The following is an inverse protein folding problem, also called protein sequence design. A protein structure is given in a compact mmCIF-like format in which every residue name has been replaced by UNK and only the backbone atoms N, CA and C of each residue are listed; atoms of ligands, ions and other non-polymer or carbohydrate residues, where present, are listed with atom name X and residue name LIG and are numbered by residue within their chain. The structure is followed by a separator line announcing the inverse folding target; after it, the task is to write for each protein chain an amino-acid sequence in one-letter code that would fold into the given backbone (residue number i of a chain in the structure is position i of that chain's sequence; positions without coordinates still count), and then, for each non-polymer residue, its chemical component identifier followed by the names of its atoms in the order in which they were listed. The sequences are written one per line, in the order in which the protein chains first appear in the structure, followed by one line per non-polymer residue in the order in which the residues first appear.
data_IF_291858040526
#
_entry.id   IF_291858040526
#
_cell.length_a   1.000
_cell.length_b   1.000
_cell.length_c   1.000
_cell.angle_alpha   90.00
_cell.angle_beta   90.00
_cell.angle_gamma   90.00
#
_symmetry.space_group_name_H-M   'P 1'
#
loop_
_entity.id
_entity.type
_entity.pdbx_description
1 polymer ?
#
# COMPACT_ATOMS: atom_id res chain seq x y z
N UNK A 1 -52.61 35.39 11.29
CA UNK A 1 -53.05 34.38 12.19
C UNK A 1 -51.97 33.24 11.81
N UNK A 2 -51.79 31.78 12.30
CA UNK A 2 -51.03 30.76 11.93
C UNK A 2 -52.69 29.84 11.46
N UNK A 3 -51.81 28.92 10.02
CA UNK A 3 -52.76 27.57 10.18
C UNK A 3 -51.75 26.74 9.72
N UNK A 4 -51.35 25.68 10.51
CA UNK A 4 -50.07 24.49 10.23
C UNK A 4 -50.87 23.85 9.47
N UNK A 5 -49.91 23.41 8.79
CA UNK A 5 -49.49 22.32 7.94
C UNK A 5 -48.83 20.62 8.43
N UNK A 6 -49.51 20.36 8.67
CA UNK A 6 -49.63 18.78 9.52
C UNK A 6 -49.04 17.88 8.58
N UNK A 7 -47.90 17.27 8.76
CA UNK A 7 -46.55 17.00 7.68
C UNK A 7 -46.84 14.84 8.23
N UNK A 8 -47.33 14.18 7.35
CA UNK A 8 -47.52 13.07 7.69
C UNK A 8 -47.02 11.76 7.97
N UNK A 9 -47.10 10.94 8.81
CA UNK A 9 -45.73 9.65 8.55
C UNK A 9 -46.73 8.40 7.75
N UNK A 10 -45.22 8.16 7.31
CA UNK A 10 -45.31 6.89 6.45
C UNK A 10 -44.31 6.98 5.71
N UNK A 11 -43.15 6.02 6.48
CA UNK A 11 -42.39 4.76 5.60
C UNK A 11 -41.95 4.08 6.68
N UNK A 12 -41.94 2.88 7.55
CA UNK A 12 -41.94 1.94 8.04
C UNK A 12 -41.87 0.37 7.43
N UNK A 13 -41.03 -0.15 8.10
CA UNK A 13 -41.52 -1.79 6.92
C UNK A 13 -40.83 -2.00 5.54
N UNK A 14 -39.28 -1.83 5.35
CA UNK A 14 -39.13 -2.84 4.61
C UNK A 14 -37.63 -3.67 4.18
N UNK A 15 -36.73 -3.40 6.00
CA UNK A 15 -35.60 -3.70 5.72
C UNK A 15 -35.43 -5.30 6.65
N UNK A 16 -36.27 -5.77 6.26
CA UNK A 16 -36.32 -7.27 7.07
C UNK A 16 -36.35 -8.41 6.64
N UNK A 17 -36.21 -8.31 4.90
CA UNK A 17 -36.59 -9.13 4.00
C UNK A 17 -35.24 -9.49 3.31
N UNK A 18 -34.11 -8.78 2.96
CA UNK A 18 -32.83 -9.55 2.24
C UNK A 18 -31.93 -10.57 3.13
N UNK A 19 -32.07 -10.41 4.43
CA UNK A 19 -30.94 -11.02 5.23
C UNK A 19 -30.88 -12.88 5.66
N UNK A 20 -31.64 -13.40 4.37
CA UNK A 20 -31.86 -14.76 4.01
C UNK A 20 -31.21 -15.47 3.04
N UNK A 21 -30.79 -14.88 2.42
CA UNK A 21 -30.37 -15.50 0.96
C UNK A 21 -28.70 -15.45 0.48
N UNK A 22 -28.00 -15.11 1.44
CA UNK A 22 -26.78 -15.20 0.87
C UNK A 22 -25.81 -16.28 1.68
N UNK A 23 -26.47 -16.65 2.17
CA UNK A 23 -25.83 -17.71 3.20
C UNK A 23 -25.76 -19.48 2.73
N UNK A 24 -25.19 -19.35 1.72
CA UNK A 24 -24.14 -20.63 0.78
C UNK A 24 -23.79 -20.43 -0.05
N UNK A 25 -22.68 -19.65 -0.19
CA UNK A 25 -21.45 -20.32 -1.30
C UNK A 25 -20.31 -20.36 -0.24
N UNK A 26 -19.53 -21.14 -0.31
CA UNK A 26 -17.89 -21.75 0.36
C UNK A 26 -17.34 -20.22 0.19
N UNK A 27 -17.50 -19.67 1.77
CA UNK A 27 -16.03 -18.70 2.20
C UNK A 27 -14.71 -19.70 2.79
N UNK A 28 -13.73 -19.34 1.69
CA UNK A 28 -12.42 -19.97 2.32
C UNK A 28 -12.21 -19.11 3.60
N UNK A 29 -12.30 -19.34 4.73
CA UNK A 29 -12.01 -18.60 5.91
C UNK A 29 -10.72 -17.90 6.41
N UNK A 30 -10.51 -16.60 5.94
CA UNK A 30 -9.69 -16.02 6.17
C UNK A 30 -9.47 -15.41 7.52
N UNK A 31 -8.04 -15.28 8.77
CA UNK A 31 -8.77 -14.55 9.88
C UNK A 31 -9.03 -14.90 11.08
N UNK A 32 -8.57 -16.00 11.81
CA UNK A 32 -9.30 -16.49 13.27
C UNK A 32 -10.63 -15.88 13.88
N UNK A 33 -11.28 -16.20 13.85
CA UNK A 33 -12.74 -15.22 14.14
C UNK A 33 -12.77 -14.98 15.64
N UNK A 34 -13.03 -13.72 16.09
CA UNK A 34 -13.82 -13.67 17.84
C UNK A 34 -15.17 -14.30 17.59
N UNK A 35 -15.24 -14.89 18.91
CA UNK A 35 -16.98 -15.62 18.49
C UNK A 35 -18.08 -15.00 18.52
N UNK A 36 -17.93 -13.66 18.43
CA UNK A 36 -19.37 -13.15 17.89
C UNK A 36 -18.50 -12.45 17.21
N UNK A 37 -18.43 -11.70 15.73
CA UNK A 37 -18.24 -10.14 15.27
C UNK A 37 -19.03 -9.01 15.73
N UNK A 38 -19.00 -7.98 15.78
CA UNK A 38 -19.90 -7.01 16.44
C UNK A 38 -19.04 -5.78 16.09
N UNK A 39 -19.28 -5.38 14.83
CA UNK A 39 -18.78 -3.85 14.22
C UNK A 39 -19.07 -2.75 15.10
N UNK A 40 -19.82 -3.09 16.09
CA UNK A 40 -20.12 -1.53 17.10
C UNK A 40 -19.58 -2.00 18.20
N UNK A 41 -19.32 -2.71 18.82
CA UNK A 41 -18.67 -2.77 19.70
C UNK A 41 -17.22 -3.01 19.88
N UNK A 42 -17.11 -3.54 18.66
CA UNK A 42 -15.11 -3.31 18.09
C UNK A 42 -15.21 -1.85 17.47
N UNK A 43 -15.69 -1.47 16.65
CA UNK A 43 -15.85 0.10 16.51
C UNK A 43 -15.65 0.92 17.62
N UNK A 44 -16.56 0.84 18.93
CA UNK A 44 -16.25 1.69 19.82
C UNK A 44 -15.12 0.73 20.89
N UNK A 45 -13.87 -0.58 20.75
CA UNK A 45 -13.02 -0.50 21.56
C UNK A 45 -12.06 0.37 20.82
N UNK A 46 -11.65 0.23 19.57
CA UNK A 46 -11.15 1.32 18.59
C UNK A 46 -11.03 2.66 18.77
N UNK A 47 -12.14 3.34 19.28
CA UNK A 47 -12.84 4.16 19.68
C UNK A 47 -12.09 4.94 21.26
N UNK A 48 -12.05 3.36 21.90
CA UNK A 48 -11.02 3.63 22.96
C UNK A 48 -9.46 3.81 23.24
N UNK A 49 -9.05 3.40 22.30
CA UNK A 49 -7.43 2.80 21.57
C UNK A 49 -7.40 4.37 21.14
N UNK A 50 -8.11 5.27 20.14
CA UNK A 50 -8.07 6.75 19.46
C UNK A 50 -7.91 7.61 20.79
N UNK A 51 -9.08 7.60 21.42
CA UNK A 51 -9.21 8.74 22.29
C UNK A 51 -8.13 8.47 23.72
N UNK A 52 -7.32 7.21 24.09
CA UNK A 52 -6.02 7.19 25.01
C UNK A 52 -4.62 8.20 23.89
N UNK A 53 -5.10 8.02 22.82
CA UNK A 53 -3.72 8.40 21.83
C UNK A 53 -4.16 9.78 21.79
N UNK A 54 -5.56 10.61 21.48
CA UNK A 54 -5.42 11.68 20.58
C UNK A 54 -5.56 13.05 21.95
N UNK A 55 -4.96 12.77 23.46
CA UNK A 55 -4.59 13.74 23.95
C UNK A 55 -3.37 14.34 24.19
N UNK A 56 -2.71 13.80 23.02
CA UNK A 56 -0.86 13.81 22.81
C UNK A 56 -0.65 14.31 21.51
N UNK A 57 -1.61 14.31 20.55
CA UNK A 57 -0.91 14.73 18.76
C UNK A 57 0.00 13.27 18.06
N UNK A 58 0.07 12.37 19.43
CA UNK A 58 0.34 10.89 18.96
C UNK A 58 -0.46 9.88 18.62
N UNK A 59 -0.81 9.58 17.57
CA UNK A 59 -1.69 8.35 16.77
C UNK A 59 -0.69 7.49 16.85
N UNK A 60 -1.19 6.34 18.19
CA UNK A 60 -0.38 5.44 18.23
C UNK A 60 -0.98 4.31 16.75
N UNK A 61 0.03 4.29 16.16
CA UNK A 61 -0.65 3.04 14.61
C UNK A 61 0.16 2.14 14.90
N UNK A 62 1.03 1.54 16.08
CA UNK A 62 1.35 0.26 16.69
C UNK A 62 0.10 -0.49 17.38
N UNK A 63 -0.68 0.02 17.79
CA UNK A 63 -2.23 -0.30 18.48
C UNK A 63 -2.69 -0.48 17.73
N UNK A 64 -3.45 0.46 16.88
CA UNK A 64 -4.26 0.45 15.66
C UNK A 64 -4.15 -0.91 14.72
N UNK A 65 -2.96 -1.02 14.17
CA UNK A 65 -2.12 -2.33 13.41
C UNK A 65 -2.62 -3.23 13.73
N UNK A 66 -2.35 -3.69 14.98
CA UNK A 66 -2.45 -4.52 15.53
C UNK A 66 -3.84 -4.88 16.08
N UNK A 67 -4.93 -4.17 16.09
CA UNK A 67 -6.40 -3.84 16.64
C UNK A 67 -6.78 -4.61 15.05
N UNK A 68 -6.86 -4.20 14.00
CA UNK A 68 -6.85 -4.14 12.51
C UNK A 68 -6.28 -5.46 12.10
N UNK A 69 -5.04 -6.12 12.62
CA UNK A 69 -5.09 -7.61 12.67
C UNK A 69 -5.30 -8.54 12.58
N UNK A 70 -6.46 -8.33 13.81
CA UNK A 70 -7.71 -9.38 14.01
C UNK A 70 -8.59 -9.78 13.35
N UNK A 71 -9.25 -9.00 12.27
CA UNK A 71 -10.08 -8.44 11.16
C UNK A 71 -10.06 -8.80 10.15
N UNK A 72 -10.95 -9.27 9.25
CA UNK A 72 -10.44 -9.75 7.68
C UNK A 72 -11.13 -8.20 7.25
N UNK A 73 -10.81 -8.50 5.91
CA UNK A 73 -11.15 -6.95 5.39
C UNK A 73 -12.36 -6.62 4.99
N UNK A 74 -13.47 -7.44 4.85
CA UNK A 74 -15.20 -7.00 4.86
C UNK A 74 -15.32 -6.88 6.14
N UNK A 75 -14.92 -7.23 7.56
CA UNK A 75 -15.05 -6.87 9.02
C UNK A 75 -14.32 -5.35 9.37
N UNK A 76 -13.05 -5.05 8.76
CA UNK A 76 -12.47 -3.69 8.58
C UNK A 76 -13.58 -2.76 8.28
N UNK A 77 -14.03 -3.10 7.03
CA UNK A 77 -14.33 -1.68 6.12
C UNK A 77 -15.89 -1.66 7.23
N UNK A 78 -16.80 -2.79 7.67
CA UNK A 78 -17.40 -2.54 8.79
C UNK A 78 -16.97 -2.19 9.70
N UNK A 79 -15.86 -1.48 10.33
CA UNK A 79 -15.68 -1.33 11.38
C UNK A 79 -15.20 0.38 11.36
N UNK A 80 -14.66 0.19 10.00
CA UNK A 80 -14.46 1.82 9.39
C UNK A 80 -15.72 2.53 9.29
N UNK A 81 -16.44 2.03 8.32
CA UNK A 81 -17.82 2.99 8.33
C UNK A 81 -18.32 3.06 9.63
N UNK A 82 -18.47 1.85 10.39
CA UNK A 82 -19.75 2.62 11.75
C UNK A 82 -18.71 4.08 12.29
N UNK A 83 -16.99 3.56 12.28
CA UNK A 83 -16.27 4.94 13.13
C UNK A 83 -16.35 5.75 12.98
N UNK A 84 -16.54 6.07 11.45
CA UNK A 84 -17.38 7.60 10.55
C UNK A 84 -18.61 8.01 10.81
N UNK A 85 -19.50 7.16 10.94
CA UNK A 85 -20.78 7.50 10.89
C UNK A 85 -21.20 7.41 12.69
N UNK A 86 -20.83 7.17 13.82
CA UNK A 86 -21.49 6.66 14.91
C UNK A 86 -20.43 7.90 15.74
N UNK A 87 -19.24 7.63 15.28
CA UNK A 87 -18.10 8.57 16.05
C UNK A 87 -17.85 9.93 15.59
N UNK A 88 -17.76 10.14 14.28
CA UNK A 88 -17.25 11.38 13.15
C UNK A 88 -15.87 11.42 13.33
N UNK A 89 -15.65 9.84 13.21
CA UNK A 89 -14.02 9.72 12.99
C UNK A 89 -13.42 9.25 11.94
N UNK A 90 -13.00 10.23 10.78
CA UNK A 90 -12.70 9.46 9.44
C UNK A 90 -11.03 9.08 10.20
N UNK A 91 -10.33 8.40 10.29
CA UNK A 91 -9.65 7.22 10.45
C UNK A 91 -8.41 7.50 9.42
N UNK A 92 -8.64 7.45 7.82
CA UNK A 92 -8.16 7.49 7.48
C UNK A 92 -7.39 8.70 6.84
N UNK A 93 -7.92 9.91 7.07
CA UNK A 93 -7.21 11.21 7.45
C UNK A 93 -6.32 11.23 8.67
N UNK A 94 -7.05 10.64 9.96
CA UNK A 94 -5.96 10.74 10.92
C UNK A 94 -4.67 10.14 10.67
N UNK A 95 -4.95 9.41 9.91
CA UNK A 95 -3.47 8.52 9.13
C UNK A 95 -2.91 9.27 8.03
N UNK A 96 -3.53 9.80 7.60
CA UNK A 96 -2.61 10.42 6.45
C UNK A 96 -2.05 11.92 7.04
N UNK A 97 -2.59 12.78 7.75
CA UNK A 97 -2.32 13.84 8.28
C UNK A 97 -0.86 13.42 9.61
N UNK A 98 -0.14 12.08 9.47
CA UNK A 98 1.24 11.73 10.24
C UNK A 98 1.99 11.68 8.65
N UNK A 99 3.49 11.52 9.34
CA UNK A 99 4.98 11.19 8.02
C UNK A 99 4.37 10.17 7.70
N UNK A 100 4.97 10.10 6.63
CA UNK A 100 5.30 8.74 5.66
C UNK A 100 6.04 8.36 6.61
N UNK A 101 5.80 7.18 6.70
CA UNK A 101 6.18 5.71 7.32
C UNK A 101 5.75 4.26 6.93
N UNK A 102 6.87 3.13 6.81
CA UNK A 102 6.22 1.65 6.59
C UNK A 102 4.93 1.59 7.65
N UNK A 103 5.11 2.26 8.54
CA UNK A 103 3.75 1.91 9.46
C UNK A 103 2.59 2.31 9.13
N UNK A 104 2.49 3.52 9.13
CA UNK A 104 1.57 4.48 8.16
C UNK A 104 0.84 4.27 7.30
N UNK A 105 1.81 3.43 6.10
CA UNK A 105 1.27 2.95 4.90
C UNK A 105 0.53 1.45 4.94
N UNK A 106 0.99 0.44 6.04
CA UNK A 106 0.46 -0.64 6.72
C UNK A 106 -0.90 -0.61 7.44
N UNK A 107 -0.88 0.93 7.60
CA UNK A 107 -2.18 1.17 8.56
C UNK A 107 -3.24 1.52 7.23
N UNK A 108 -2.93 2.14 6.80
CA UNK A 108 -3.52 2.23 5.31
C UNK A 108 -4.27 1.44 4.38
N UNK A 109 -3.36 0.68 4.22
CA UNK A 109 -3.99 -0.86 3.74
C UNK A 109 -4.55 -1.38 4.59
N UNK A 110 -4.73 -1.36 5.66
CA UNK A 110 -5.24 -2.42 6.49
C UNK A 110 -7.02 -1.29 6.69
N UNK A 111 -7.02 -0.01 6.17
CA UNK A 111 -8.25 0.63 6.39
C UNK A 111 -9.04 0.67 5.15
N UNK A 112 -8.89 1.05 3.90
CA UNK A 112 -8.78 1.27 2.90
C UNK A 112 -9.27 -0.16 1.60
N UNK A 113 -9.93 -0.35 0.54
CA UNK A 113 -9.45 -1.18 -0.35
C UNK A 113 -8.06 -1.47 -0.57
N UNK A 114 -7.89 -2.70 -1.39
CA UNK A 114 -6.78 -2.89 -2.29
C UNK A 114 -6.24 -1.48 -2.98
N UNK A 115 -7.26 -0.99 -3.75
CA UNK A 115 -7.69 -0.58 -5.10
C UNK A 115 -6.96 1.14 -4.50
N UNK A 116 -7.56 1.37 -3.45
CA UNK A 116 -7.43 2.78 -2.58
C UNK A 116 -5.50 2.81 -2.85
N UNK A 117 -5.32 1.73 -2.25
CA UNK A 117 -4.05 1.56 -1.60
C UNK A 117 -2.98 1.69 -2.81
N UNK A 118 -3.39 0.72 -4.07
CA UNK A 118 -2.54 1.19 -5.34
C UNK A 118 -2.65 2.28 -6.19
N UNK A 119 -4.03 3.13 -6.29
CA UNK A 119 -4.13 4.22 -6.33
C UNK A 119 -3.22 5.44 -6.05
N UNK A 120 -2.58 5.37 -4.29
CA UNK A 120 -2.55 6.08 -3.46
C UNK A 120 -0.74 5.88 -4.35
N UNK A 121 -0.30 5.00 -3.93
CA UNK A 121 0.91 4.36 -4.13
C UNK A 121 1.80 4.89 -6.22
N UNK A 122 0.65 4.51 -6.83
CA UNK A 122 0.65 4.97 -8.34
C UNK A 122 0.88 7.08 -8.41
N UNK A 123 0.04 7.57 -7.74
CA UNK A 123 0.24 8.95 -7.15
C UNK A 123 1.74 9.74 -6.90
N UNK A 124 1.71 8.72 -5.91
CA UNK A 124 2.83 9.01 -4.86
C UNK A 124 3.88 8.70 -5.48
N UNK A 125 4.42 7.67 -6.36
CA UNK A 125 5.70 7.47 -7.20
C UNK A 125 5.52 8.76 -8.14
N UNK A 126 4.68 9.41 -9.31
CA UNK A 126 4.29 10.21 -9.97
C UNK A 126 4.61 11.49 -9.37
N UNK A 127 4.20 11.81 -7.86
CA UNK A 127 4.30 12.93 -7.64
C UNK A 127 6.00 13.23 -7.04
N UNK A 128 6.52 11.84 -6.68
CA UNK A 128 7.96 11.45 -6.16
C UNK A 128 8.90 12.13 -7.37
N UNK A 129 8.97 11.57 -8.24
CA UNK A 129 9.23 11.59 -9.29
C UNK A 129 9.08 13.45 -9.55
N UNK A 130 8.33 14.28 -10.06
CA UNK A 130 8.00 15.17 -10.44
C UNK A 130 8.84 16.23 -9.60
N UNK A 131 8.01 15.95 -8.09
CA UNK A 131 9.16 16.89 -7.19
C UNK A 131 10.79 16.84 -7.22
N UNK A 132 11.30 16.00 -7.91
CA UNK A 132 12.86 15.60 -7.93
C UNK A 132 13.25 14.71 -6.30
N UNK A 133 12.11 14.42 -5.35
CA UNK A 133 12.55 13.35 -4.47
C UNK A 133 13.18 12.18 -4.98
N UNK A 134 12.59 11.51 -6.26
CA UNK A 134 13.20 10.21 -6.48
C UNK A 134 14.24 10.91 -8.11
N UNK A 135 15.30 10.78 -8.37
CA UNK A 135 16.01 10.90 -10.10
C UNK A 135 16.05 9.87 -10.43
N UNK A 136 15.33 8.50 -9.94
CA UNK A 136 15.57 6.89 -10.64
C UNK A 136 14.01 6.78 -11.46
N UNK A 137 14.43 5.61 -11.98
CA UNK A 137 13.15 5.83 -12.56
C UNK A 137 11.74 5.07 -11.94
N UNK A 138 10.84 4.80 -12.01
CA UNK A 138 9.51 4.74 -11.39
C UNK A 138 8.53 3.80 -12.39
N UNK A 139 8.66 3.74 -13.90
CA UNK A 139 7.87 3.29 -14.94
C UNK A 139 7.63 1.55 -14.46
N UNK A 140 8.88 0.63 -14.10
CA UNK A 140 9.02 -0.65 -13.95
C UNK A 140 7.71 -0.78 -12.84
N UNK A 141 7.53 -0.17 -11.49
CA UNK A 141 6.54 0.29 -10.33
C UNK A 141 5.29 0.55 -10.95
N UNK A 142 4.81 1.29 -11.61
CA UNK A 142 3.92 1.85 -12.55
C UNK A 142 2.91 0.54 -13.07
N UNK A 143 3.86 -0.11 -13.70
CA UNK A 143 3.64 -1.03 -14.37
C UNK A 143 3.33 -2.07 -13.73
N UNK A 144 3.90 -2.66 -12.72
CA UNK A 144 4.04 -3.38 -11.51
C UNK A 144 2.48 -3.73 -10.85
N UNK A 145 2.09 -1.93 -10.49
CA UNK A 145 0.72 -1.89 -10.16
C UNK A 145 -0.37 -2.51 -10.62
N UNK A 146 0.33 -1.96 -12.46
CA UNK A 146 -1.63 -2.54 -13.02
C UNK A 146 -1.71 -3.60 -13.52
N UNK A 147 -0.27 -4.44 -13.58
CA UNK A 147 -0.33 -6.14 -14.37
C UNK A 147 -1.30 -6.45 -13.88
N UNK A 148 -1.46 -7.07 -12.56
CA UNK A 148 -2.70 -7.88 -12.20
C UNK A 148 -3.98 -7.18 -11.91
N UNK A 149 -4.03 -6.27 -12.25
CA UNK A 149 -5.65 -5.53 -12.37
C UNK A 149 -6.43 -5.93 -13.42
N UNK A 150 -7.98 -6.45 -13.22
CA UNK A 150 -8.23 -6.79 -14.42
C UNK A 150 -9.44 -5.28 -14.65
N UNK A 151 -10.01 -5.43 -16.00
CA UNK A 151 -10.80 -4.35 -16.62
C UNK A 151 -11.29 -3.72 -15.20
N UNK A 152 -12.15 -4.44 -14.92
CA UNK A 152 -13.31 -3.98 -13.84
C UNK A 152 -12.28 -2.90 -12.20
N UNK A 153 -11.28 -3.60 -12.00
CA UNK A 153 -10.61 -2.93 -11.10
C UNK A 153 -9.59 -1.56 -11.41
N UNK A 154 -9.55 -1.89 -13.13
CA UNK A 154 -9.03 -0.65 -13.70
C UNK A 154 -9.86 0.37 -13.71
N UNK A 155 -10.79 0.22 -14.08
CA UNK A 155 -11.75 1.26 -14.01
C UNK A 155 -12.25 1.84 -12.95
N UNK A 156 -12.26 1.00 -11.87
CA UNK A 156 -11.92 1.65 -10.25
C UNK A 156 -11.03 2.61 -10.10
N UNK A 157 -9.44 1.65 -10.69
CA UNK A 157 -8.30 2.89 -10.04
C UNK A 157 -8.42 4.11 -10.64
N UNK A 158 -8.97 4.66 -12.23
CA UNK A 158 -9.58 5.60 -12.75
C UNK A 158 -10.42 6.51 -12.10
N UNK A 159 -10.97 5.57 -11.75
CA UNK A 159 -12.55 6.94 -10.87
C UNK A 159 -11.64 6.94 -9.05
N UNK A 160 -11.29 6.37 -8.51
CA UNK A 160 -10.47 6.41 -7.86
C UNK A 160 -9.49 7.39 -7.32
N UNK A 161 -8.52 7.31 -8.41
CA UNK A 161 -7.83 8.26 -8.80
C UNK A 161 -8.24 9.88 -8.91
N UNK A 162 -9.13 9.66 -9.87
CA UNK A 162 -10.20 11.06 -10.00
C UNK A 162 -10.59 11.42 -8.77
N UNK A 163 -11.31 10.54 -7.88
CA UNK A 163 -11.92 11.15 -6.63
C UNK A 163 -10.77 11.85 -5.76
N UNK A 164 -9.35 10.86 -5.48
CA UNK A 164 -8.79 11.59 -4.48
C UNK A 164 -7.69 12.49 -4.68
N UNK A 165 -7.60 12.89 -6.02
CA UNK A 165 -6.47 13.59 -6.28
C UNK A 165 -7.06 14.79 -7.09
N UNK A 166 -8.70 15.25 -7.97
CA UNK A 166 -9.44 15.91 -8.82
C UNK A 166 -8.54 15.76 -9.98
N UNK A 167 -7.44 14.90 -10.29
CA UNK A 167 -6.88 15.09 -11.68
C UNK A 167 -7.38 13.71 -12.66
N UNK A 168 -6.83 14.08 -13.71
CA UNK A 168 -6.80 13.23 -15.32
C UNK A 168 -5.23 12.23 -15.09
N UNK A 169 -5.22 10.75 -14.50
CA UNK A 169 -4.06 9.93 -14.65
C UNK A 169 -3.39 10.33 -15.68
N UNK A 170 -3.50 10.21 -16.73
CA UNK A 170 -3.26 9.98 -18.40
C UNK A 170 -2.17 11.38 -18.19
N UNK A 171 -2.94 12.76 -17.71
CA UNK A 171 -2.13 14.00 -18.04
C UNK A 171 -0.61 14.10 -16.70
N UNK A 172 -1.16 13.57 -15.83
CA UNK A 172 -0.32 13.39 -14.79
C UNK A 172 0.96 11.90 -15.04
N UNK A 173 0.74 11.28 -15.81
CA UNK A 173 1.46 10.43 -16.53
C UNK A 173 2.42 11.66 -17.94
N UNK A 174 2.17 12.16 -18.36
CA UNK A 174 2.40 12.92 -19.36
C UNK A 174 2.85 14.03 -19.33
N UNK A 175 2.37 14.51 -18.22
CA UNK A 175 3.26 15.56 -17.09
C UNK A 175 4.45 14.89 -16.84
N UNK A 176 4.79 13.82 -16.31
CA UNK A 176 5.87 13.35 -15.65
C UNK A 176 7.27 12.42 -16.52
N UNK A 177 6.46 11.63 -17.07
CA UNK A 177 7.39 10.83 -18.38
C UNK A 177 7.62 11.43 -19.98
N UNK A 178 6.29 12.34 -20.13
CA UNK A 178 6.26 12.76 -20.86
C UNK A 178 5.46 12.16 -22.11
N UNK A 179 4.54 13.08 -23.14
CA UNK A 179 3.49 12.61 -24.01
C UNK A 179 4.16 11.52 -25.01
N UNK A 180 5.49 11.66 -25.51
CA UNK A 180 6.15 10.95 -26.62
C UNK A 180 6.76 10.05 -26.01
N UNK A 181 7.18 9.42 -24.78
CA UNK A 181 7.75 8.28 -24.45
C UNK A 181 6.72 7.33 -24.19
N UNK A 182 7.70 6.22 -24.47
CA UNK A 182 7.16 4.61 -25.07
C UNK A 182 6.65 4.24 -23.79
N UNK A 183 7.02 4.59 -22.50
CA UNK A 183 6.28 3.82 -21.54
C UNK A 183 5.32 4.00 -20.93
N UNK A 184 4.93 5.72 -20.86
CA UNK A 184 4.14 6.65 -20.79
C UNK A 184 2.52 6.15 -21.76
N UNK A 185 3.50 5.38 -22.97
CA UNK A 185 2.08 5.53 -23.66
C UNK A 185 1.86 3.85 -23.15
N UNK A 186 2.54 2.98 -22.92
CA UNK A 186 2.12 1.83 -22.48
C UNK A 186 1.60 1.51 -21.26
N UNK A 187 1.45 2.57 -20.39
CA UNK A 187 1.28 2.62 -19.02
C UNK A 187 -0.32 3.28 -19.26
N UNK A 188 -0.57 3.90 -20.23
CA UNK A 188 -1.91 4.36 -20.59
C UNK A 188 -2.77 3.08 -21.52
N UNK A 189 -1.86 2.69 -21.69
CA UNK A 189 -2.45 1.33 -22.96
C UNK A 189 -3.07 0.30 -21.63
N UNK A 190 -2.28 0.41 -21.00
CA UNK A 190 -2.65 -0.90 -19.44
C UNK A 190 -3.94 -0.04 -18.78
N UNK A 191 -4.09 1.47 -18.37
CA UNK A 191 -5.49 2.25 -17.81
C UNK A 191 -6.16 1.97 -18.76
N UNK A 192 -6.30 2.07 -19.89
CA UNK A 192 -7.72 1.78 -20.79
C UNK A 192 -8.64 0.87 -20.76
N UNK A 193 -8.31 -0.46 -19.65
CA UNK A 193 -8.82 -1.44 -19.14
C UNK A 193 -9.16 -2.34 -19.90
N UNK A 194 -8.96 -2.76 -21.81
CA UNK A 194 -9.14 -3.41 -22.63
C UNK A 194 -8.39 -4.58 -23.06
N UNK A 195 -8.05 -5.45 -21.93
CA UNK A 195 -7.51 -6.47 -21.85
C UNK A 195 -8.41 -7.83 -22.38
N UNK A 196 -8.48 -8.21 -22.90
CA UNK A 196 -9.25 -9.53 -23.24
C UNK A 196 -8.98 -10.81 -21.92
N UNK A 197 -10.04 -10.80 -21.01
CA UNK A 197 -10.77 -11.57 -19.60
C UNK A 197 -10.87 -12.64 -19.93
N UNK A 198 -11.13 -13.52 -20.95
CA UNK A 198 -12.27 -14.64 -21.77
C UNK A 198 -10.81 -15.90 -20.70
N UNK A 199 -10.85 -16.92 -20.42
CA UNK A 199 -9.84 -18.35 -20.48
C UNK A 199 -9.57 -19.08 -21.94
N UNK A 200 -9.74 -18.16 -22.76
CA UNK A 200 -9.43 -19.06 -24.01
C UNK A 200 -8.08 -18.65 -24.89
N UNK A 201 -7.41 -19.14 -25.58
CA UNK A 201 -6.27 -18.94 -26.79
C UNK A 201 -6.94 -19.34 -27.69
N UNK A 202 -6.27 -19.14 -28.63
CA UNK A 202 -6.54 -19.44 -30.27
C UNK A 202 -5.47 -19.38 -31.40
N UNK A 203 -4.78 -20.17 -31.63
CA UNK A 203 -3.82 -20.74 -31.84
C UNK A 203 -3.48 -20.05 -33.80
N UNK A 204 -4.64 -20.02 -33.93
CA UNK A 204 -4.71 -19.34 -35.45
C UNK A 204 -4.32 -17.92 -35.28
N UNK A 205 -5.34 -16.87 -34.51
CA UNK A 205 -4.78 -15.71 -34.26
C UNK A 205 -3.24 -15.69 -33.63
N UNK A 206 -3.01 -16.47 -32.62
CA UNK A 206 -1.22 -16.34 -32.36
C UNK A 206 -0.47 -16.68 -33.38
N UNK A 207 -0.77 -17.31 -34.44
CA UNK A 207 -0.11 -17.27 -35.91
C UNK A 207 -0.02 -16.26 -36.26
N UNK A 208 -1.07 -15.46 -36.59
CA UNK A 208 -1.04 -14.37 -37.00
C UNK A 208 -0.45 -13.26 -36.15
N UNK A 209 -0.69 -12.67 -35.02
CA UNK A 209 0.02 -11.87 -34.32
C UNK A 209 1.56 -12.09 -33.80
N UNK A 210 2.06 -13.42 -33.89
CA UNK A 210 3.26 -13.42 -33.83
C UNK A 210 4.03 -13.30 -35.06
N UNK A 211 3.64 -13.49 -36.51
CA UNK A 211 3.85 -13.41 -37.75
C UNK A 211 4.19 -11.35 -37.08
N UNK A 212 2.88 -11.04 -37.11
CA UNK A 212 2.91 -9.14 -36.94
C UNK A 212 3.69 -9.15 -36.24
N UNK A 213 4.48 -9.36 -35.05
CA UNK A 213 5.09 -9.02 -34.34
C UNK A 213 6.62 -9.15 -34.89
N UNK A 214 7.09 -10.17 -35.35
CA UNK A 214 8.06 -10.40 -36.02
C UNK A 214 8.30 -9.30 -37.54
N UNK A 215 7.26 -9.65 -38.13
CA UNK A 215 7.53 -8.22 -39.20
C UNK A 215 7.74 -6.95 -38.87
N UNK A 216 7.20 -7.05 -37.32
CA UNK A 216 7.40 -4.94 -36.87
C UNK A 216 8.85 -5.27 -36.56
N UNK A 217 9.32 -6.20 -36.20
CA UNK A 217 10.48 -6.51 -34.78
C UNK A 217 11.76 -6.91 -36.29
N UNK A 218 11.48 -7.12 -37.23
CA UNK A 218 12.54 -7.19 -38.39
C UNK A 218 12.80 -5.91 -39.01
N UNK A 219 12.30 -5.04 -39.42
CA UNK A 219 12.29 -4.27 -40.01
C UNK A 219 13.08 -2.85 -39.48
N UNK A 220 13.82 -2.46 -39.45
CA UNK A 220 14.81 -1.61 -38.20
C UNK A 220 14.24 0.12 -38.61
N UNK A 221 14.00 -0.06 -39.98
CA UNK A 221 13.72 1.22 -40.56
C UNK A 221 12.56 1.89 -40.21
N UNK A 222 10.88 1.07 -40.18
CA UNK A 222 9.77 1.80 -39.24
C UNK A 222 9.33 0.91 -38.37
N UNK A 223 9.34 1.50 -36.89
CA UNK A 223 9.53 1.27 -35.91
C UNK A 223 7.69 1.81 -35.51
N UNK A 224 6.96 0.29 -35.20
CA UNK A 224 5.14 1.23 -34.70
C UNK A 224 5.40 0.83 -33.11
N UNK A 225 5.67 1.27 -32.38
CA UNK A 225 5.40 1.13 -31.00
C UNK A 225 4.45 0.63 -30.14
N UNK A 226 3.65 1.19 -31.17
CA UNK A 226 1.68 1.40 -30.48
C UNK A 226 1.04 -0.50 -31.40
N UNK A 227 1.70 -0.82 -32.72
CA UNK A 227 1.49 -2.43 -32.73
C UNK A 227 2.17 -3.09 -31.78
N UNK A 228 3.10 -2.65 -30.70
CA UNK A 228 3.98 -3.63 -30.24
C UNK A 228 2.92 -3.72 -28.37
N UNK A 229 3.10 -2.55 -28.39
CA UNK A 229 1.75 -2.05 -26.91
C UNK A 229 0.98 -2.35 -27.04
N UNK A 230 0.21 -2.68 -28.07
CA UNK A 230 -1.31 -3.12 -28.17
C UNK A 230 -1.20 -4.49 -28.39
N UNK A 231 -0.13 -5.29 -28.90
CA UNK A 231 0.05 -6.85 -28.76
C UNK A 231 -0.40 -7.31 -26.99
N UNK A 232 0.87 -6.35 -26.15
CA UNK A 232 1.65 -6.65 -25.00
C UNK A 232 0.13 -6.15 -24.34
N UNK A 233 -1.04 -5.40 -24.52
CA UNK A 233 -1.80 -4.35 -23.34
C UNK A 233 -3.50 -5.07 -23.91
N UNK A 234 -3.80 -5.74 -25.21
CA UNK A 234 -5.06 -6.20 -25.18
C UNK A 234 -5.08 -7.90 -25.33
N UNK A 235 -4.57 -8.46 -25.72
CA UNK A 235 -4.72 -10.00 -25.58
C UNK A 235 -4.95 -10.78 -24.22
N UNK A 236 -5.58 -11.93 -24.08
CA UNK A 236 -5.36 -12.54 -22.65
C UNK A 236 -3.74 -12.96 -22.56
N UNK A 237 -3.64 -13.23 -21.17
CA UNK A 237 -2.40 -13.84 -20.77
C UNK A 237 -2.30 -15.23 -21.00
N UNK A 238 -3.29 -15.87 -21.07
CA UNK A 238 -3.22 -17.43 -21.80
C UNK A 238 -3.38 -16.95 -23.51
N UNK A 239 -3.94 -16.24 -24.14
CA UNK A 239 -3.42 -16.07 -25.96
C UNK A 239 -2.15 -15.43 -25.49
N UNK A 240 -1.37 -14.90 -25.25
CA UNK A 240 -0.07 -13.93 -24.88
C UNK A 240 1.19 -15.21 -25.07
N UNK A 241 0.60 -15.56 -23.71
CA UNK A 241 1.71 -17.05 -23.69
C UNK A 241 1.56 -18.07 -24.67
N UNK A 242 0.64 -18.28 -25.47
CA UNK A 242 0.79 -18.97 -26.70
C UNK A 242 0.75 -17.95 -28.43
N UNK A 243 1.18 -16.62 -27.72
CA UNK A 243 1.86 -16.11 -29.28
C UNK A 243 3.07 -16.34 -28.52
N UNK A 244 3.58 -16.08 -27.72
CA UNK A 244 5.24 -16.16 -27.31
C UNK A 244 5.70 -17.54 -27.65
N UNK A 245 5.14 -18.82 -27.44
CA UNK A 245 5.46 -19.90 -27.73
C UNK A 245 5.84 -20.31 -28.76
N UNK A 246 4.88 -19.62 -29.83
CA UNK A 246 4.34 -19.63 -31.78
C UNK A 246 5.78 -18.94 -31.70
N UNK A 247 6.46 -18.32 -31.47
CA UNK A 247 6.70 -17.07 -31.93
C UNK A 247 8.25 -17.83 -31.69
N UNK A 248 8.57 -18.59 -30.95
CA UNK A 248 9.49 -19.24 -30.59
C UNK A 248 10.01 -20.36 -31.49
N UNK A 249 9.02 -21.37 -31.33
CA UNK A 249 9.01 -22.44 -32.36
C UNK A 249 8.84 -22.35 -34.01
N UNK A 250 8.18 -20.71 -34.34
CA UNK A 250 8.91 -20.36 -35.76
C UNK A 250 9.75 -19.87 -36.08
N UNK A 251 10.05 -18.82 -35.80
CA UNK A 251 11.35 -18.01 -35.59
C UNK A 251 12.83 -18.39 -34.86
N UNK A 252 12.69 -18.96 -33.57
CA UNK A 252 14.18 -20.15 -33.35
C UNK A 252 14.74 -19.08 -32.37
N UNK A 253 14.26 -17.98 -31.90
CA UNK A 253 14.41 -16.71 -30.86
C UNK A 253 13.39 -16.41 -29.97
N UNK A 254 13.81 -16.65 -28.90
CA UNK A 254 12.57 -15.98 -27.60
C UNK A 254 12.02 -14.72 -27.96
N UNK A 255 10.95 -14.49 -27.68
CA UNK A 255 10.11 -12.84 -28.05
C UNK A 255 10.96 -11.68 -26.74
N UNK A 256 11.70 -12.10 -26.21
CA UNK A 256 12.24 -11.15 -25.48
C UNK A 256 13.91 -10.80 -26.08
N UNK A 257 14.27 -11.99 -26.90
CA UNK A 257 15.20 -11.32 -27.73
C UNK A 257 15.28 -9.97 -28.75
N UNK A 258 13.74 -11.03 -29.68
CA UNK A 258 13.82 -9.78 -30.46
C UNK A 258 13.36 -8.18 -30.06
N UNK A 259 12.74 -8.41 -28.44
CA UNK A 259 12.28 -7.05 -27.73
C UNK A 259 13.97 -6.24 -27.23
N UNK A 260 14.93 -7.02 -27.07
CA UNK A 260 16.23 -7.00 -26.32
C UNK A 260 16.80 -6.25 -28.10
N UNK A 261 16.91 -6.56 -29.07
CA UNK A 261 16.88 -6.34 -30.47
C UNK A 261 16.33 -5.03 -31.26
N UNK A 262 14.86 -4.99 -30.54
CA UNK A 262 14.04 -3.63 -30.75
C UNK A 262 14.17 -2.58 -30.07
N UNK A 263 14.26 -2.37 -28.41
CA UNK A 263 14.28 -1.35 -27.82
C UNK A 263 15.86 -1.23 -27.05
N UNK A 264 16.70 -0.17 -27.55
CA UNK A 264 18.06 0.40 -26.84
C UNK A 264 18.04 0.90 -25.60
N UNK A 265 16.91 1.35 -24.89
CA UNK A 265 16.78 1.36 -23.53
C UNK A 265 16.31 0.30 -22.96
N UNK A 266 17.41 -0.09 -21.68
CA UNK A 266 16.96 -0.70 -20.54
C UNK A 266 16.00 -0.99 -19.85
N UNK A 267 15.39 -0.19 -19.13
CA UNK A 267 14.06 0.01 -18.90
C UNK A 267 12.67 -0.13 -19.56
N UNK A 268 12.81 0.09 -20.90
CA UNK A 268 11.65 -0.23 -21.72
C UNK A 268 11.88 -1.67 -21.76
N UNK A 269 12.90 -2.68 -22.46
CA UNK A 269 13.62 -3.83 -21.97
C UNK A 269 12.61 -4.91 -20.79
N UNK A 270 13.19 -4.27 -19.80
CA UNK A 270 12.73 -4.77 -18.44
C UNK A 270 11.09 -4.38 -18.56
N UNK A 271 10.82 -3.13 -18.64
CA UNK A 271 8.72 -3.70 -18.39
C UNK A 271 8.24 -4.33 -19.71
N UNK A 272 8.63 -4.56 -20.78
CA UNK A 272 8.64 -5.97 -21.21
C UNK A 272 8.45 -7.02 -21.01
N UNK A 273 9.79 -7.67 -19.94
CA UNK A 273 10.21 -8.29 -19.74
C UNK A 273 9.35 -8.84 -18.29
N UNK A 274 8.72 -7.88 -17.28
CA UNK A 274 7.84 -7.60 -16.32
C UNK A 274 6.62 -8.42 -17.17
N UNK A 275 5.71 -8.06 -18.05
CA UNK A 275 4.64 -8.22 -18.41
C UNK A 275 4.90 -9.68 -19.39
N UNK A 276 6.31 -9.83 -19.42
CA UNK A 276 6.39 -11.61 -20.36
C UNK A 276 6.34 -12.76 -18.79
N UNK A 277 7.25 -11.83 -18.06
CA UNK A 277 7.55 -13.04 -16.79
C UNK A 277 5.91 -13.14 -16.08
N UNK A 278 4.81 -11.99 -16.26
CA UNK A 278 4.04 -12.08 -15.66
C UNK A 278 2.76 -13.07 -16.33
N UNK A 279 3.10 -13.01 -17.43
CA UNK A 279 2.00 -13.48 -18.56
C UNK A 279 2.21 -15.11 -18.36
N UNK A 280 3.64 -15.50 -18.19
CA UNK A 280 4.31 -16.70 -17.74
C UNK A 280 3.85 -17.40 -16.50
N UNK A 281 3.99 -16.60 -15.56
CA UNK A 281 3.65 -16.99 -14.07
C UNK A 281 3.23 -15.67 -13.33
N UNK A 282 2.21 -15.54 -12.92
CA UNK A 282 1.63 -14.53 -12.16
C UNK A 282 2.06 -14.64 -10.63
N UNK A 283 1.88 -15.62 -10.34
CA UNK A 283 2.38 -16.14 -8.87
C UNK A 283 3.87 -16.26 -8.83
N UNK A 284 4.80 -16.49 -9.34
CA UNK A 284 5.69 -16.57 -9.62
C UNK A 284 6.53 -15.03 -10.06
N UNK A 285 5.74 -14.20 -10.58
CA UNK A 285 6.05 -12.67 -10.85
C UNK A 285 6.12 -12.28 -9.23
N UNK A 286 4.93 -12.46 -8.78
CA UNK A 286 4.96 -11.83 -7.40
C UNK A 286 5.91 -12.63 -5.93
N UNK A 287 5.88 -13.93 -6.67
CA UNK A 287 6.94 -14.19 -5.76
C UNK A 287 8.57 -13.59 -5.63
N UNK A 288 8.97 -13.35 -6.91
CA UNK A 288 10.26 -12.71 -6.93
C UNK A 288 10.09 -11.31 -7.00
N UNK A 289 9.19 -10.39 -7.06
CA UNK A 289 9.18 -9.09 -6.47
C UNK A 289 9.34 -8.86 -4.81
N UNK A 290 8.59 -9.97 -4.24
CA UNK A 290 8.55 -10.13 -3.18
C UNK A 290 9.80 -10.29 -1.96
N UNK A 291 10.28 -10.86 -3.29
CA UNK A 291 11.88 -11.98 -2.81
C UNK A 291 13.07 -10.31 -2.94
N UNK A 292 13.00 -9.79 -4.06
CA UNK A 292 13.17 -8.42 -4.21
C UNK A 292 13.51 -7.52 -3.41
N UNK A 293 11.87 -7.10 -2.94
CA UNK A 293 11.55 -6.42 -1.75
C UNK A 293 12.17 -6.87 -0.68
N UNK A 294 12.51 -7.88 -0.18
CA UNK A 294 12.78 -8.24 0.95
C UNK A 294 14.76 -7.94 0.81
N UNK A 295 15.13 -8.14 -0.31
CA UNK A 295 16.63 -8.24 -0.11
C UNK A 295 17.40 -6.78 -0.54
N UNK A 296 15.97 -6.00 -0.71
CA UNK A 296 16.66 -4.66 -1.06
C UNK A 296 17.12 -3.60 0.30
N UNK A 297 17.44 -2.78 0.09
CA UNK A 297 18.38 -2.03 1.23
C UNK A 297 18.32 -0.41 0.83
N UNK A 298 17.17 0.29 1.91
CA UNK A 298 16.30 0.11 2.60
C UNK A 298 14.91 -0.95 1.91
N UNK A 299 14.94 -1.51 2.51
CA UNK A 299 13.46 -2.90 1.86
C UNK A 299 12.43 -1.87 1.77
N UNK A 300 11.71 -2.86 0.57
CA UNK A 300 10.64 -2.33 -0.11
C UNK A 300 9.33 -2.43 0.73
N UNK A 301 9.23 -1.55 1.72
CA UNK A 301 7.61 -1.57 2.75
C UNK A 301 6.89 -1.92 1.69
N UNK A 302 6.61 -0.52 0.80
CA UNK A 302 5.05 -0.40 -0.16
C UNK A 302 5.38 -1.72 -1.24
N UNK A 303 6.24 -2.34 -1.61
CA UNK A 303 6.07 -3.62 -2.54
C UNK A 303 5.61 -4.94 -1.28
N UNK A 304 5.92 -5.39 -0.85
CA UNK A 304 5.09 -6.39 0.51
C UNK A 304 4.18 -5.69 1.16
N UNK A 305 3.50 -4.49 1.61
CA UNK A 305 2.42 -4.17 1.58
C UNK A 305 1.26 -4.51 0.87
N UNK A 306 1.54 -3.98 -0.62
CA UNK A 306 0.67 -4.50 -1.84
C UNK A 306 0.12 -5.73 -1.69
N UNK A 307 1.83 -6.51 -2.17
CA UNK A 307 1.05 -8.09 -2.45
C UNK A 307 0.79 -8.76 -1.08
N UNK A 308 1.59 -8.51 0.34
CA UNK A 308 0.90 -9.07 1.17
C UNK A 308 -0.39 -9.15 2.13
N UNK A 309 -1.26 -7.54 1.38
CA UNK A 309 -2.38 -7.21 1.75
C UNK A 309 -3.39 -7.35 0.72
N UNK A 310 -2.79 -7.12 -0.19
CA UNK A 310 -3.69 -6.62 -1.29
C UNK A 310 -4.16 -7.98 -1.94
N UNK A 311 -3.35 -8.84 -1.49
CA UNK A 311 -3.76 -10.38 -2.44
C UNK A 311 -4.08 -11.75 -0.91
N UNK A 312 -4.12 -11.28 0.11
CA UNK A 312 -4.43 -11.88 1.41
C UNK A 312 -6.03 -12.98 0.58
N UNK A 313 -7.10 -11.97 0.40
CA UNK A 313 -8.56 -12.40 0.30
C UNK A 313 -8.70 -12.58 -0.95
N UNK A 314 -7.23 -13.06 -1.86
CA UNK A 314 -7.21 -13.31 -3.91
C UNK A 314 -6.45 -14.67 -3.60
N UNK A 315 -5.24 -14.28 -3.97
CA UNK A 315 -3.95 -14.95 -4.50
C UNK A 315 -2.68 -15.71 -4.02
N UNK A 316 -2.98 -14.80 -2.30
CA UNK A 316 -1.42 -15.28 -2.05
C UNK A 316 -0.96 -16.52 -1.63
N UNK A 317 -1.89 -17.49 -0.87
CA UNK A 317 -1.36 -18.61 -0.91
C UNK A 317 -1.11 -19.71 -1.95
N UNK A 318 -1.45 -19.25 -3.55
CA UNK A 318 0.02 -19.54 -4.71
C UNK A 318 0.73 -19.18 -4.59
N UNK A 319 1.24 -17.41 -4.49
CA UNK A 319 2.52 -16.88 -4.31
C UNK A 319 3.20 -17.03 -3.20
N UNK A 320 2.59 -18.04 -2.21
CA UNK A 320 3.73 -19.19 -0.66
C UNK A 320 3.93 -19.66 -1.62
N UNK A 321 3.24 -20.85 -2.52
CA UNK A 321 3.79 -21.58 -3.21
C UNK A 321 5.12 -21.54 -3.67
N UNK A 322 4.48 -20.74 -4.58
CA UNK A 322 5.61 -20.31 -5.93
C UNK A 322 7.37 -19.76 -5.04
N UNK A 323 6.62 -19.40 -4.12
CA UNK A 323 8.02 -18.40 -3.21
C UNK A 323 8.73 -19.74 -2.53
N UNK A 324 8.05 -20.74 -1.70
CA UNK A 324 8.80 -21.91 -1.30
C UNK A 324 9.41 -22.46 -2.52
N UNK A 325 9.13 -22.66 -3.79
CA UNK A 325 9.34 -23.46 -4.90
C UNK A 325 10.61 -23.00 -5.80
N UNK A 326 10.40 -21.41 -5.50
CA UNK A 326 11.56 -20.53 -6.49
C UNK A 326 12.64 -20.60 -5.09
N UNK A 327 12.84 -20.57 -3.97
CA UNK A 327 13.97 -20.14 -2.68
C UNK A 327 13.93 -21.46 -2.12
N UNK A 328 13.72 -22.20 -1.82
CA UNK A 328 13.46 -23.43 -0.74
C UNK A 328 13.11 -22.94 0.52
N UNK A 329 12.95 -21.39 0.85
CA UNK A 329 12.56 -21.21 2.13
C UNK A 329 10.79 -20.50 2.05
N UNK A 330 10.57 -20.67 3.24
CA UNK A 330 8.96 -20.54 2.89
C UNK A 330 9.10 -18.99 3.33
N UNK A 331 7.94 -18.03 2.73
CA UNK A 331 8.24 -16.53 2.71
C UNK A 331 8.13 -15.99 4.12
N UNK A 332 7.02 -16.77 5.07
CA UNK A 332 6.99 -16.29 6.58
C UNK A 332 8.22 -16.33 7.37
N UNK A 333 9.33 -17.24 7.13
CA UNK A 333 10.60 -17.16 7.50
C UNK A 333 11.38 -16.36 6.97
N UNK A 334 11.65 -16.26 5.77
CA UNK A 334 12.59 -15.34 5.21
C UNK A 334 12.05 -13.50 5.74
N UNK A 335 10.21 -13.34 5.90
CA UNK A 335 10.00 -11.99 7.01
C UNK A 335 10.40 -11.88 7.94
N UNK A 336 10.10 -13.02 9.13
CA UNK A 336 10.61 -13.21 10.26
C UNK A 336 12.16 -12.82 10.67
N UNK A 337 12.98 -13.17 9.38
CA UNK A 337 14.35 -12.74 9.56
C UNK A 337 14.61 -11.46 9.03
N UNK A 338 13.93 -11.02 7.90
CA UNK A 338 14.52 -9.57 6.95
C UNK A 338 13.85 -8.66 7.71
N UNK A 339 12.83 -8.39 8.28
CA UNK A 339 12.03 -7.43 8.26
C UNK A 339 12.66 -7.00 10.52
N UNK A 340 13.08 -5.56 10.22
CA UNK A 340 13.26 -4.96 11.41
C UNK A 340 12.03 -4.38 12.59
N UNK A 341 10.68 -3.92 11.59
CA UNK A 341 9.59 -3.73 12.42
C UNK A 341 8.89 -4.37 12.98
N UNK A 342 8.49 -4.65 14.50
CA UNK A 342 8.13 -5.62 14.62
C UNK A 342 6.64 -5.74 14.41
N UNK A 343 6.08 -4.82 14.26
CA UNK A 343 3.93 -4.80 14.13
C UNK A 343 4.15 -5.39 12.99
N UNK A 344 4.47 -4.64 11.94
CA UNK A 344 4.51 -4.99 10.59
C UNK A 344 5.35 -6.83 9.85
N UNK A 345 6.22 -6.69 10.86
CA UNK A 345 6.57 -8.02 10.99
C UNK A 345 5.29 -9.36 11.39
N UNK A 346 4.81 -9.16 12.51
CA UNK A 346 3.79 -9.59 13.89
C UNK A 346 2.50 -9.54 12.47
N UNK A 347 2.28 -8.46 11.80
CA UNK A 347 0.99 -8.27 10.81
C UNK A 347 1.14 -9.21 9.76
N UNK A 348 1.99 -9.13 9.43
CA UNK A 348 2.39 -10.13 7.89
C UNK A 348 2.70 -11.25 8.27
N UNK A 349 3.00 -12.08 9.75
CA UNK A 349 3.19 -13.24 9.56
C UNK A 349 1.81 -13.53 10.42
N UNK A 350 1.25 -13.01 10.91
CA UNK A 350 -0.81 -13.39 10.96
C UNK A 350 -0.74 -13.51 9.90
N UNK A 351 -1.12 -12.32 8.68
CA UNK A 351 -1.68 -12.57 7.25
C UNK A 351 -1.12 -13.84 6.46
N UNK A 352 0.39 -14.58 6.56
CA UNK A 352 0.80 -15.18 5.80
C UNK A 352 0.22 -16.93 6.60
N UNK A 353 0.60 -17.11 7.49
CA UNK A 353 0.35 -17.95 8.72
C UNK A 353 -1.13 -18.78 8.73
N UNK A 354 -2.19 -17.29 8.94
CA UNK A 354 -3.56 -17.69 9.07
C UNK A 354 -3.62 -18.18 10.61
N UNK A 355 -2.60 -18.45 11.36
CA UNK A 355 -3.09 -18.63 12.38
C UNK A 355 -3.72 -17.87 13.75
N UNK A 356 -4.13 -18.15 14.62
CA UNK A 356 -4.08 -17.80 16.06
C UNK A 356 -3.02 -16.84 16.80
N UNK A 357 -3.19 -15.19 17.12
CA UNK A 357 -2.11 -15.01 17.65
C UNK A 357 -1.36 -16.09 18.96
N UNK A 358 -0.39 -17.00 19.21
CA UNK A 358 0.11 -17.24 19.88
C UNK A 358 0.60 -16.70 21.09
N UNK A 359 1.10 -15.21 21.07
CA UNK A 359 1.87 -14.80 21.54
C UNK A 359 0.95 -13.79 22.59
N UNK A 360 -0.29 -13.61 22.30
CA UNK A 360 -0.93 -13.07 23.11
C UNK A 360 -1.50 -13.76 24.35
N UNK A 361 -1.11 -15.16 24.52
CA UNK A 361 -0.92 -15.43 25.90
C UNK A 361 0.04 -15.97 26.61
N UNK A 362 1.16 -14.90 26.39
CA UNK A 362 2.01 -14.30 26.89
C UNK A 362 1.76 -12.76 27.72
N UNK A 363 1.04 -12.26 27.03
CA UNK A 363 0.10 -10.92 27.60
C UNK A 363 -0.56 -10.72 28.61
N UNK A 364 -0.25 -11.37 29.82
CA UNK A 364 -1.07 -11.16 31.28
C UNK A 364 -1.33 -9.82 31.60
N UNK A 365 -2.95 -9.67 32.35
CA UNK A 365 -3.49 -8.28 32.20
C UNK A 365 -2.75 -6.84 32.77
N UNK A 366 -2.36 -6.35 32.41
CA UNK A 366 -1.74 -5.09 31.96
C UNK A 366 -1.85 -4.58 33.71
N UNK A 367 -0.98 -4.70 35.02
CA UNK A 367 -1.34 -4.43 36.01
C UNK A 367 -0.42 -2.84 36.35
N UNK A 368 -1.27 -1.90 36.19
CA UNK A 368 -1.42 -0.35 36.32
C UNK A 368 -1.14 -0.17 37.70
N UNK A 369 0.07 -0.40 38.56
CA UNK A 369 0.34 0.05 39.83
C UNK A 369 0.33 1.19 39.94
N UNK A 370 -0.81 2.05 40.34
CA UNK A 370 -1.34 3.64 40.97
C UNK A 370 -0.75 4.01 42.31
N UNK A 371 1.08 3.52 42.23
CA UNK A 371 1.89 4.15 43.71
C UNK A 371 2.21 5.66 43.45
N UNK A 372 0.70 6.38 44.21
CA UNK A 372 1.36 7.74 44.65
C UNK A 372 2.53 7.68 45.59
N UNK A 373 3.51 8.40 44.75
CA UNK A 373 5.02 8.55 45.70
C UNK A 373 4.50 9.21 46.55
N UNK A 374 4.44 8.90 47.92
CA UNK A 374 4.50 9.62 48.86
C UNK A 374 6.15 9.35 49.94
N UNK A 375 6.77 10.67 50.32
CA UNK A 375 8.37 10.06 50.09
C UNK A 375 8.50 10.16 51.79
N UNK A 376 9.04 8.66 51.84
CA UNK A 376 9.41 8.25 53.10
C UNK A 376 10.77 7.69 53.32
N UNK A 377 11.93 7.18 53.27
CA UNK A 377 13.09 6.40 53.35
C UNK A 377 14.01 6.94 54.21
N UNK A 378 14.34 6.67 55.54
CA UNK A 378 16.02 7.66 56.12
C UNK A 378 16.99 6.48 56.41
N UNK A 379 18.08 6.72 57.11
CA UNK A 379 19.14 6.32 57.62
C UNK A 379 19.80 5.12 56.81
N UNK A 380 20.91 5.35 56.25
CA UNK A 380 21.70 4.16 55.85
C UNK A 380 22.71 3.95 56.36
N UNK A 381 24.13 4.04 55.63
CA UNK A 381 24.93 2.73 56.39
C UNK A 381 26.08 3.24 56.09
N UNK A 382 27.32 2.27 56.98
CA UNK A 382 28.83 2.84 56.85
C UNK A 382 29.18 1.31 56.23
N UNK A 383 30.80 1.40 56.27
CA UNK A 383 31.63 2.32 56.22
C UNK A 383 33.12 1.57 55.48
N UNK A 384 34.31 1.80 55.02
CA UNK A 384 34.48 3.25 54.37
C UNK A 384 35.38 3.56 53.01
N UNK A 385 36.38 3.24 52.71
CA UNK A 385 37.76 3.22 53.65
C UNK A 385 39.29 3.56 52.72
N UNK A 386 38.86 4.95 52.31
CA UNK A 386 40.87 5.98 52.45
C UNK A 386 41.82 5.48 51.43
N UNK A 387 41.99 6.48 50.25
CA UNK A 387 43.29 7.19 50.69
C UNK A 387 43.14 8.48 49.49
N UNK A 388 44.67 9.03 49.67
CA UNK A 388 44.82 10.56 49.17
C UNK A 388 45.73 10.65 48.84
N UNK A 389 46.06 11.75 48.03
CA UNK A 389 46.71 13.03 47.57
C UNK A 389 46.29 13.86 47.07
N UNK A 390 47.12 15.14 47.25
CA UNK A 390 46.09 16.02 46.74
C UNK A 390 46.91 17.47 46.26
N UNK A 391 46.49 18.37 45.23
CA UNK A 391 47.71 19.68 45.03
C UNK A 391 46.52 21.08 44.61
N UNK A 392 46.64 21.77 44.08
CA UNK A 392 46.62 23.48 44.68
C UNK A 392 46.91 24.64 43.81
N UNK A 393 46.09 25.43 43.72
CA UNK A 393 45.20 26.41 43.49
C UNK A 393 45.10 27.72 42.99
N UNK A 394 44.12 28.62 42.85
CA UNK A 394 42.94 29.00 43.23
C UNK A 394 41.73 29.33 42.03
N UNK A 395 40.92 30.35 42.04
CA UNK A 395 39.61 30.25 41.18
C UNK A 395 39.16 31.77 40.88
N UNK A 396 37.95 31.77 40.21
CA UNK A 396 37.36 33.13 39.84
C UNK A 396 35.78 33.13 39.97
N UNK A 397 35.17 34.38 40.44
CA UNK A 397 33.61 34.16 40.90
C UNK A 397 32.50 34.37 39.88
N UNK A 398 31.14 33.94 40.11
CA UNK A 398 30.18 34.49 39.73
C UNK A 398 29.44 36.14 40.04
N UNK A 399 28.93 37.10 39.75
CA UNK A 399 27.82 36.15 39.25
C UNK A 399 26.67 36.96 38.08
N UNK A 400 25.20 36.61 37.52
CA UNK A 400 24.24 37.23 38.77
C UNK A 400 23.22 36.61 38.18
N UNK A 401 21.99 35.93 38.82
CA UNK A 401 20.55 35.54 38.08
C UNK A 401 20.05 36.65 38.07
N UNK A 402 19.07 37.01 37.35
CA UNK A 402 17.80 37.32 36.95
C UNK A 402 16.44 36.81 36.35
N UNK A 403 14.98 36.84 37.39
CA UNK A 403 14.20 35.97 37.13
C UNK A 403 13.20 36.79 36.15
N UNK A 404 12.56 35.83 35.06
CA UNK A 404 11.71 36.27 34.49
C UNK A 404 10.60 35.01 34.19
N UNK A 405 9.52 35.60 34.78
CA UNK A 405 8.05 34.56 34.81
C UNK A 405 7.91 33.92 33.47
N UNK A 406 6.94 32.94 33.63
CA UNK A 406 6.30 31.81 32.88
C UNK A 406 5.10 33.00 31.90
N UNK A 407 5.21 32.95 30.35
CA UNK A 407 4.70 32.43 29.78
C UNK A 407 4.91 31.84 28.59
N UNK A 408 3.22 31.75 27.98
CA UNK A 408 2.82 30.32 27.30
C UNK A 408 2.80 31.34 25.77
N UNK A 409 3.66 30.08 25.05
CA UNK A 409 4.01 30.31 23.72
C UNK A 409 3.19 29.18 23.30
N UNK A 410 1.96 28.77 23.35
CA UNK A 410 1.48 27.94 22.42
C UNK A 410 0.88 28.38 21.14
N UNK A 411 0.83 27.47 19.83
CA UNK A 411 0.34 28.48 19.08
C UNK A 411 0.97 28.92 17.71
N UNK A 412 2.54 27.72 17.33
CA UNK A 412 2.56 28.02 16.31
C UNK A 412 1.64 26.49 15.41
N UNK A 413 0.75 27.00 14.40
CA UNK A 413 0.07 25.82 13.86
C UNK A 413 1.61 25.46 12.53
N UNK A 414 1.52 24.11 12.49
CA UNK A 414 2.54 23.90 11.51
C UNK A 414 1.15 23.96 10.05
N UNK A 415 1.28 24.80 9.26
CA UNK A 415 0.15 25.11 8.98
C UNK A 415 -0.28 24.23 7.40
N UNK A 416 -1.23 24.36 6.98
CA UNK A 416 -2.37 23.23 5.91
C UNK A 416 -1.38 23.03 4.80
N UNK A 417 -0.87 24.74 4.44
CA UNK A 417 0.11 24.78 3.22
C UNK A 417 0.77 23.43 2.92
N UNK A 418 1.54 22.77 3.42
CA UNK A 418 2.69 21.74 3.25
C UNK A 418 1.98 20.53 2.92
N UNK A 419 0.75 20.31 3.57
CA UNK A 419 -0.11 19.15 2.92
C UNK A 419 -0.88 19.00 1.26
N UNK A 420 -1.31 20.48 1.74
CA UNK A 420 -2.10 21.11 0.44
C UNK A 420 -1.25 21.29 -0.80
N UNK A 421 0.07 21.62 -0.87
CA UNK A 421 0.99 21.65 -2.04
C UNK A 421 1.26 20.05 -1.88
N UNK A 422 1.51 19.30 -1.62
CA UNK A 422 1.70 17.46 -1.97
C UNK A 422 0.43 16.99 -2.53
N UNK A 423 -0.58 17.18 -2.20
CA UNK A 423 -1.96 17.12 -2.90
C UNK A 423 -2.07 17.29 -4.35
N UNK A 424 -1.86 18.73 -4.48
CA UNK A 424 -2.01 20.03 -5.61
C UNK A 424 -1.10 20.76 -6.89
N UNK A 425 0.36 19.37 -6.91
CA UNK A 425 1.11 19.74 -7.56
C UNK A 425 0.81 19.78 -8.53
N UNK A 426 0.31 18.86 -9.19
CA UNK A 426 -0.04 18.75 -10.96
C UNK A 426 -1.16 20.23 -11.02
N UNK A 427 -1.41 20.40 -10.38
CA UNK A 427 -3.01 21.56 -10.26
C UNK A 427 -2.16 22.61 -10.52
N UNK A 428 -1.03 23.05 -9.74
CA UNK A 428 -0.41 24.48 -9.83
C UNK A 428 0.22 24.20 -11.16
N UNK A 429 0.94 23.39 -11.57
CA UNK A 429 1.81 23.41 -12.77
C UNK A 429 1.07 23.36 -13.82
N UNK A 430 -0.06 22.64 -14.16
CA UNK A 430 -1.38 22.70 -14.87
C UNK A 430 -1.81 24.59 -14.93
N UNK A 431 -1.55 25.08 -14.03
CA UNK A 431 -2.04 26.43 -14.19
C UNK A 431 -0.98 27.62 -14.72
N UNK A 432 0.22 26.64 -14.65
CA UNK A 432 1.31 27.51 -15.48
C UNK A 432 1.97 27.25 -16.36
N UNK A 433 1.13 26.27 -17.00
CA UNK A 433 1.22 26.35 -18.43
C UNK A 433 -0.05 26.85 -19.41
N UNK A 434 -0.73 27.42 -19.07
CA UNK A 434 -1.62 28.06 -19.56
C UNK A 434 -1.74 29.78 -19.56
N UNK A 435 -0.57 30.20 -18.95
CA UNK A 435 0.03 31.49 -19.57
C UNK A 435 1.30 31.76 -20.46
#
# INVERSE_FOLDING_TARGET
MKKTLTRSKTYDGDLTKMDRRLTRQTTLASFGHPPEFDYKRDAKHLVKILKQCVTAHILDLDSILHFLSTYNCEQRMLIVQNLEYEYNYNLVDMVLERPESPIRSCVLAMLTEPIELYVRHFHDLLTLKLTGKIDGDITRLLIEILLGLSNMDIEKFQESYKNLFENSIDKDIEIVLGEKNLLSKLIIHLLKGKRYEESGNSPSIAKMIAKNFHDVTSDVTTIDDNTIIDIFTCDSFSQLSTIFDIYEDKYGEPIQEAIQRQFHNQIEIECFDDIIEFTRSPSGYYSKSLRQALEKYPIDYMTLIRFIIGHVDKDLDEIKLEYLKNYDEPLDVTIKTRLDNMEIKRTFILIITKEEDITANIGGPVRFDNSNNSSSIGSGLNRMTTKKTSTTTPPTTPPPSTTASNKSLFGRKISHETFDKFFNVFKTIRTHKAD
#
